data_IF_079947501427
#
_entry.id   IF_079947501427
#
_cell.length_a   1.000
_cell.length_b   1.000
_cell.length_c   1.000
_cell.angle_alpha   90.00
_cell.angle_beta   90.00
_cell.angle_gamma   90.00
#
_symmetry.space_group_name_H-M   'P 1'
#
loop_
_entity.id
_entity.type
_entity.pdbx_description
1 polymer ?
#
# COMPACT_ATOMS: atom_id res chain seq x y z
N UNK A 1 15.11 22.21 -16.74
CA UNK A 1 15.74 20.75 -16.20
C UNK A 1 15.78 20.22 -17.09
N UNK A 2 16.42 19.56 -17.79
CA UNK A 2 16.48 18.93 -18.76
C UNK A 2 16.27 17.22 -18.08
N UNK A 3 15.53 16.73 -18.41
CA UNK A 3 15.17 15.61 -18.64
C UNK A 3 15.95 14.21 -19.14
N UNK A 4 16.60 13.75 -18.31
CA UNK A 4 17.90 12.72 -18.90
C UNK A 4 17.39 11.30 -18.31
N UNK A 5 15.98 11.15 -18.51
CA UNK A 5 15.89 9.51 -18.72
C UNK A 5 14.56 9.27 -19.35
N UNK A 6 15.40 8.64 -20.73
CA UNK A 6 13.79 8.38 -21.45
C UNK A 6 14.37 7.18 -21.76
N UNK A 7 13.61 6.53 -21.85
CA UNK A 7 13.35 4.61 -22.58
C UNK A 7 12.29 4.31 -23.42
N UNK A 8 12.67 3.85 -23.74
CA UNK A 8 11.54 3.27 -25.22
C UNK A 8 11.79 1.22 -25.52
N UNK A 9 10.63 1.14 -25.79
CA UNK A 9 10.25 -0.06 -25.85
C UNK A 9 9.95 -0.32 -27.80
N UNK A 10 9.67 0.67 -28.38
CA UNK A 10 9.75 0.53 -30.23
C UNK A 10 11.20 0.70 -30.42
N UNK A 11 11.50 -0.14 -30.95
CA UNK A 11 13.05 -0.27 -32.07
C UNK A 11 13.01 0.93 -32.98
N UNK A 12 12.01 1.64 -33.70
CA UNK A 12 11.90 2.42 -34.71
C UNK A 12 11.91 3.59 -33.83
N UNK A 13 11.59 3.91 -32.89
CA UNK A 13 11.85 5.19 -31.79
C UNK A 13 13.30 5.36 -31.10
N UNK A 14 13.85 3.95 -31.28
CA UNK A 14 15.23 3.96 -30.17
C UNK A 14 15.93 4.06 -31.63
N UNK A 15 16.10 4.00 -32.75
CA UNK A 15 16.51 4.47 -34.09
C UNK A 15 16.84 5.86 -34.52
N UNK A 16 15.89 6.19 -34.26
CA UNK A 16 15.37 7.65 -34.18
C UNK A 16 15.95 8.46 -33.41
N UNK A 17 16.02 8.15 -31.71
CA UNK A 17 16.61 8.97 -31.26
C UNK A 17 18.15 8.99 -31.14
N UNK A 18 18.49 7.83 -31.52
CA UNK A 18 20.04 8.15 -31.95
C UNK A 18 20.63 8.80 -33.17
N UNK A 19 19.93 8.66 -34.11
CA UNK A 19 20.00 9.64 -35.81
C UNK A 19 20.05 10.97 -34.80
N UNK A 20 19.09 11.36 -34.01
CA UNK A 20 18.75 12.80 -33.91
C UNK A 20 20.24 12.84 -32.29
N UNK A 21 20.69 12.24 -31.76
CA UNK A 21 22.14 12.25 -30.96
C UNK A 21 21.01 12.25 -29.90
N UNK A 22 20.23 11.72 -29.64
CA UNK A 22 19.85 11.33 -28.01
C UNK A 22 20.28 10.40 -27.27
N UNK A 23 21.08 10.61 -26.23
CA UNK A 23 21.90 9.56 -25.65
C UNK A 23 20.86 8.17 -24.48
N UNK A 24 20.73 7.45 -24.70
CA UNK A 24 19.79 6.64 -24.05
C UNK A 24 20.72 6.05 -22.51
N UNK A 25 20.58 6.64 -21.64
CA UNK A 25 20.91 6.29 -20.23
C UNK A 25 20.87 5.26 -19.92
N UNK A 26 21.27 3.89 -19.90
CA UNK A 26 21.64 2.80 -18.97
C UNK A 26 21.64 2.95 -17.53
N UNK A 27 20.69 2.84 -17.01
CA UNK A 27 21.15 2.84 -15.20
C UNK A 27 21.93 1.59 -15.13
N UNK A 28 23.17 1.23 -14.92
CA UNK A 28 24.58 0.88 -14.86
C UNK A 28 24.23 0.10 -12.95
N UNK A 29 22.76 0.41 -12.29
CA UNK A 29 23.02 -0.04 -11.05
C UNK A 29 22.77 -1.40 -11.14
N UNK A 30 22.75 -2.67 -11.58
CA UNK A 30 22.57 -4.01 -11.19
C UNK A 30 24.02 -4.38 -11.37
N UNK A 31 24.64 -4.64 -10.39
CA UNK A 31 26.04 -5.87 -10.10
C UNK A 31 25.14 -7.09 -10.57
N UNK A 32 24.83 -7.71 -11.89
CA UNK A 32 24.85 -9.07 -12.07
C UNK A 32 23.91 -9.87 -13.15
N UNK A 33 23.42 -9.02 -13.67
CA UNK A 33 22.47 -9.14 -15.35
C UNK A 33 23.00 -8.42 -16.46
N UNK A 34 22.98 -9.17 -17.34
CA UNK A 34 23.43 -8.21 -18.77
C UNK A 34 22.05 -7.89 -19.18
N UNK A 35 21.40 -7.49 -18.62
CA UNK A 35 19.64 -6.71 -18.92
C UNK A 35 19.75 -5.25 -17.94
N UNK A 36 19.65 -4.51 -19.24
CA UNK A 36 19.62 -2.90 -18.97
C UNK A 36 18.29 -2.83 -18.36
N UNK A 37 18.76 -2.32 -17.16
CA UNK A 37 17.44 -2.32 -15.86
C UNK A 37 17.22 -1.05 -15.78
N UNK A 38 16.04 -0.33 -16.84
CA UNK A 38 15.14 0.53 -16.77
C UNK A 38 14.25 0.68 -15.08
N UNK A 39 14.04 1.57 -14.20
CA UNK A 39 13.40 1.62 -13.16
C UNK A 39 12.14 2.89 -13.83
N UNK A 40 10.73 2.70 -13.74
CA UNK A 40 9.69 3.34 -13.69
C UNK A 40 8.84 3.71 -12.57
N UNK A 41 8.90 4.94 -12.05
CA UNK A 41 8.61 5.06 -10.90
C UNK A 41 8.91 4.20 -9.52
N UNK A 42 10.56 3.59 -9.90
CA UNK A 42 11.25 3.20 -8.87
C UNK A 42 10.40 1.38 -9.13
N UNK A 43 9.71 0.73 -9.68
CA UNK A 43 9.30 -0.56 -10.33
C UNK A 43 10.16 -1.01 -11.45
N UNK A 44 11.22 -2.15 -11.79
CA UNK A 44 12.09 -2.84 -12.76
C UNK A 44 10.99 -2.54 -13.94
N UNK A 45 11.77 -2.39 -15.21
CA UNK A 45 10.71 -2.38 -16.14
C UNK A 45 11.74 -3.01 -17.15
N UNK A 46 11.49 -4.00 -18.02
CA UNK A 46 12.31 -5.04 -18.56
C UNK A 46 11.28 -4.59 -20.13
N UNK A 47 12.62 -3.57 -20.58
CA UNK A 47 12.23 -2.73 -22.15
C UNK A 47 11.56 -3.97 -23.25
N UNK A 48 12.41 -4.64 -23.38
CA UNK A 48 12.30 -5.72 -24.57
C UNK A 48 10.46 -6.12 -24.79
N UNK A 49 10.59 -7.38 -23.54
CA UNK A 49 9.77 -7.56 -23.17
C UNK A 49 8.05 -6.55 -23.00
N UNK A 50 8.49 -5.45 -22.68
CA UNK A 50 7.59 -4.30 -21.66
C UNK A 50 6.75 -4.73 -20.50
N UNK A 51 7.37 -5.61 -19.74
CA UNK A 51 6.57 -5.89 -18.63
C UNK A 51 7.53 -5.37 -17.36
N UNK A 52 7.08 -5.23 -16.34
CA UNK A 52 7.27 -4.86 -14.75
C UNK A 52 7.64 -5.96 -14.21
N UNK A 53 8.57 -6.37 -13.21
CA UNK A 53 8.95 -7.14 -12.93
C UNK A 53 9.69 -6.52 -11.34
N UNK A 54 9.60 -7.26 -10.41
CA UNK A 54 10.72 -7.41 -8.85
C UNK A 54 11.78 -7.86 -9.14
N UNK A 55 12.70 -6.85 -8.99
CA UNK A 55 14.51 -7.21 -8.66
C UNK A 55 14.57 -7.06 -7.39
N UNK A 56 14.42 -8.50 -6.80
CA UNK A 56 15.00 -8.61 -5.46
C UNK A 56 16.19 -9.51 -5.02
N UNK A 57 16.92 -9.30 -5.45
CA UNK A 57 18.48 -9.91 -5.36
C UNK A 57 19.12 -9.02 -4.16
N UNK A 58 19.01 -7.57 -4.47
CA UNK A 58 19.41 -6.98 -3.46
C UNK A 58 19.03 -7.30 -1.49
N UNK A 59 17.33 -7.77 -1.90
CA UNK A 59 16.86 -8.24 -0.83
C UNK A 59 16.68 -9.48 -0.54
N UNK A 60 17.23 -10.48 -0.92
CA UNK A 60 17.54 -11.53 -0.47
C UNK A 60 18.55 -11.31 0.18
N UNK A 61 20.35 -10.92 -0.19
CA UNK A 61 21.00 -10.71 0.60
C UNK A 61 20.99 -9.92 1.88
N UNK A 62 19.86 -9.17 1.67
CA UNK A 62 19.48 -8.59 3.06
C UNK A 62 18.99 -9.30 4.13
N UNK A 63 18.15 -10.32 3.70
CA UNK A 63 17.45 -11.07 4.05
C UNK A 63 18.37 -12.43 4.78
N UNK A 64 19.23 -12.78 4.26
CA UNK A 64 20.31 -13.71 4.59
C UNK A 64 21.46 -13.12 5.82
N UNK A 65 21.12 -11.97 6.14
CA UNK A 65 22.04 -11.47 6.95
C UNK A 65 20.86 -11.05 8.04
N UNK A 66 20.34 -11.31 8.51
CA UNK A 66 19.02 -10.41 9.12
C UNK A 66 19.05 -11.36 10.90
N UNK A 67 18.55 -10.16 11.53
CA UNK A 67 17.94 -11.32 13.01
C UNK A 67 16.86 -10.78 13.03
N UNK A 68 15.85 -11.73 13.66
CA UNK A 68 14.83 -12.12 13.94
C UNK A 68 13.69 -11.40 14.99
N UNK A 69 14.40 -9.88 14.99
CA UNK A 69 14.00 -8.67 15.06
C UNK A 69 12.69 -7.57 14.78
N UNK A 70 11.98 -6.98 15.79
CA UNK A 70 11.21 -6.08 15.14
C UNK A 70 11.53 -5.12 13.79
N UNK A 71 13.20 -4.47 14.21
CA UNK A 71 13.55 -3.64 13.81
C UNK A 71 13.38 -4.51 12.13
N UNK A 72 14.29 -5.60 12.09
CA UNK A 72 14.60 -6.26 11.29
C UNK A 72 13.15 -6.42 9.80
N UNK A 73 11.87 -6.83 10.78
CA UNK A 73 11.10 -7.13 10.11
C UNK A 73 10.66 -5.77 9.35
N UNK A 74 10.81 -4.85 9.99
CA UNK A 74 10.30 -3.54 9.63
C UNK A 74 11.39 -3.04 8.24
N UNK A 75 12.53 -2.94 8.37
CA UNK A 75 13.41 -2.88 7.52
C UNK A 75 13.61 -3.92 6.32
N UNK A 76 12.88 -5.03 5.50
CA UNK A 76 12.57 -5.68 4.89
C UNK A 76 11.35 -5.33 4.74
N UNK A 77 9.68 -5.09 4.95
CA UNK A 77 9.02 -4.41 4.55
C UNK A 77 8.91 -3.24 3.97
N UNK A 78 9.95 -2.21 4.69
CA UNK A 78 10.62 -1.12 4.21
C UNK A 78 11.02 -0.96 3.01
N UNK A 79 11.82 -2.34 2.75
CA UNK A 79 12.49 -2.31 0.95
C UNK A 79 11.48 -2.61 -0.01
N UNK A 80 10.59 -2.96 0.17
CA UNK A 80 9.44 -3.59 -0.42
C UNK A 80 8.77 -2.76 -1.37
N UNK A 81 8.85 -1.99 -2.54
CA UNK A 81 8.37 -0.83 -2.86
C UNK A 81 7.21 -1.50 -3.78
N UNK A 82 6.07 -1.38 -3.50
CA UNK A 82 4.82 -1.32 -4.10
C UNK A 82 3.89 -0.52 -4.09
N UNK A 83 3.93 0.66 -5.55
CA UNK A 83 3.27 1.95 -4.98
C UNK A 83 1.73 1.70 -5.83
N UNK A 84 1.69 0.63 -7.14
CA UNK A 84 0.64 0.29 -7.70
C UNK A 84 -0.05 -0.70 -6.90
N UNK A 85 0.43 -1.47 -5.83
CA UNK A 85 -0.38 -2.94 -5.30
C UNK A 85 -0.45 -4.11 -5.95
N UNK A 86 0.81 -3.74 -6.77
CA UNK A 86 1.24 -4.93 -8.03
C UNK A 86 1.33 -6.33 -7.27
N UNK A 87 2.15 -6.38 -5.96
CA UNK A 87 2.09 -7.28 -5.02
C UNK A 87 1.82 -6.95 -3.54
N UNK A 88 0.54 -6.37 -4.12
CA UNK A 88 -0.18 -6.04 -2.39
C UNK A 88 -0.84 -7.63 -1.53
N UNK A 89 -1.07 -8.45 -2.31
CA UNK A 89 -1.51 -9.92 -1.31
C UNK A 89 0.01 -10.59 -0.74
N UNK A 90 1.03 -10.07 -1.01
CA UNK A 90 2.01 -10.39 -0.50
C UNK A 90 2.50 -9.19 0.64
N UNK A 91 2.09 -8.01 0.44
CA UNK A 91 3.16 -6.43 1.22
C UNK A 91 1.88 -6.61 2.57
N UNK A 92 0.33 -6.28 1.76
CA UNK A 92 -0.65 -6.50 3.09
C UNK A 92 -0.33 -7.64 4.50
N UNK A 93 0.60 -8.51 4.15
CA UNK A 93 0.33 -9.95 5.39
C UNK A 93 1.88 -9.44 5.67
N UNK A 94 2.60 -9.05 5.37
CA UNK A 94 3.96 -8.14 5.87
C UNK A 94 3.76 -7.49 7.15
N UNK A 95 2.21 -6.43 6.66
CA UNK A 95 2.02 -5.04 7.19
C UNK A 95 0.91 -5.85 8.34
N UNK A 96 0.38 -6.61 8.21
CA UNK A 96 -0.48 -8.03 9.45
C UNK A 96 0.21 -8.22 10.42
N UNK A 97 1.77 -8.47 9.93
CA UNK A 97 2.67 -9.07 11.01
C UNK A 97 3.26 -7.85 11.83
N UNK A 98 3.84 -6.68 11.62
CA UNK A 98 3.69 -5.49 11.96
C UNK A 98 3.33 -4.86 12.77
N UNK A 99 1.58 -4.98 12.28
CA UNK A 99 0.63 -4.90 13.52
C UNK A 99 0.74 -5.93 14.53
N UNK A 100 0.93 -7.05 14.34
CA UNK A 100 0.60 -7.80 15.40
C UNK A 100 2.14 -7.56 16.72
N UNK A 101 3.09 -7.52 16.32
CA UNK A 101 4.13 -7.13 16.70
C UNK A 101 4.52 -5.71 17.46
N UNK A 102 3.38 -4.63 16.68
CA UNK A 102 3.24 -3.56 18.08
C UNK A 102 2.04 -3.50 18.68
N UNK A 103 1.39 -4.19 18.88
CA UNK A 103 0.45 -5.19 19.72
C UNK A 103 0.98 -5.29 21.30
N UNK A 104 1.82 -6.86 20.32
CA UNK A 104 3.14 -7.50 21.01
C UNK A 104 3.62 -6.58 22.26
N UNK A 105 3.53 -5.11 22.05
CA UNK A 105 4.87 -4.21 22.39
C UNK A 105 6.06 -4.43 23.07
N UNK A 106 6.85 -5.43 21.67
CA UNK A 106 8.25 -5.84 21.51
C UNK A 106 9.48 -4.29 21.26
N UNK A 107 10.28 -4.42 22.06
CA UNK A 107 11.27 -3.45 21.73
C UNK A 107 11.76 -3.78 20.08
N UNK A 108 12.70 -2.73 19.80
CA UNK A 108 13.24 -2.78 18.28
C UNK A 108 14.11 -3.85 18.13
N UNK A 109 15.03 -4.32 19.27
CA UNK A 109 16.30 -5.20 18.61
C UNK A 109 16.09 -6.37 19.58
N UNK A 110 14.31 -6.40 20.31
CA UNK A 110 13.83 -8.15 21.26
C UNK A 110 13.48 -9.11 19.98
N UNK A 111 14.04 -10.24 20.55
CA UNK A 111 13.98 -11.28 19.37
C UNK A 111 12.21 -11.13 19.74
N UNK A 112 11.74 -11.46 18.49
CA UNK A 112 10.31 -11.88 18.16
C UNK A 112 10.02 -13.47 18.59
N UNK A 113 8.48 -13.43 18.88
CA UNK A 113 8.62 -14.77 19.95
C UNK A 113 7.84 -15.51 18.61
N UNK A 114 8.15 -16.92 18.56
CA UNK A 114 7.74 -17.88 17.21
C UNK A 114 6.35 -17.95 16.43
N UNK A 115 5.45 -17.23 16.93
CA UNK A 115 4.30 -17.05 16.27
C UNK A 115 4.09 -15.42 15.55
N UNK A 116 5.31 -14.80 16.06
CA UNK A 116 5.98 -13.93 14.30
C UNK A 116 6.74 -14.66 13.94
N UNK A 117 7.89 -15.05 14.45
CA UNK A 117 9.27 -15.28 13.56
C UNK A 117 9.05 -16.34 12.40
N UNK A 118 8.33 -17.52 13.15
CA UNK A 118 7.68 -18.42 11.93
C UNK A 118 6.74 -17.94 10.77
N UNK A 119 5.61 -17.32 10.85
CA UNK A 119 5.02 -16.76 9.36
C UNK A 119 6.21 -15.58 8.79
N UNK A 120 6.48 -15.08 9.56
CA UNK A 120 7.92 -13.77 9.32
C UNK A 120 8.85 -14.52 7.96
N UNK A 121 9.43 -16.04 8.39
CA UNK A 121 10.14 -16.62 8.26
C UNK A 121 9.86 -17.27 6.18
N UNK A 122 8.71 -17.63 6.51
CA UNK A 122 7.85 -18.23 5.44
C UNK A 122 7.38 -17.02 4.53
N UNK A 123 7.30 -16.17 4.72
CA UNK A 123 7.19 -14.60 3.80
C UNK A 123 8.47 -14.11 2.96
N UNK A 124 9.45 -14.09 4.45
CA UNK A 124 10.81 -14.35 3.21
C UNK A 124 10.82 -15.35 2.24
N UNK A 125 10.62 -16.64 2.51
CA UNK A 125 10.81 -17.77 1.56
C UNK A 125 10.58 -17.17 0.22
N UNK A 126 8.72 -17.07 0.43
CA UNK A 126 7.91 -17.32 -0.45
C UNK A 126 8.32 -15.47 -1.49
N UNK A 127 9.28 -14.89 -1.01
CA UNK A 127 9.43 -13.68 -1.60
C UNK A 127 10.49 -13.96 -2.60
N UNK A 128 11.20 -14.89 -2.64
CA UNK A 128 12.09 -15.99 -3.78
C UNK A 128 11.15 -16.32 -5.17
N UNK A 129 10.21 -16.85 -5.21
CA UNK A 129 9.47 -16.56 -6.04
C UNK A 129 8.46 -15.17 -6.63
N UNK A 130 9.11 -14.13 -6.38
CA UNK A 130 8.19 -13.13 -6.40
C UNK A 130 9.35 -12.34 -7.97
N UNK A 131 10.22 -13.21 -8.26
CA UNK A 131 10.68 -13.08 -9.91
C UNK A 131 10.05 -13.42 -10.88
N UNK A 132 8.79 -14.61 -10.30
CA UNK A 132 8.09 -15.18 -11.08
C UNK A 132 7.01 -14.11 -11.53
N UNK A 133 7.02 -13.18 -10.81
CA UNK A 133 5.65 -12.14 -11.00
C UNK A 133 5.80 -11.22 -12.57
N UNK A 134 4.89 -11.27 -13.45
CA UNK A 134 5.70 -10.64 -14.80
C UNK A 134 3.97 -10.06 -14.97
N UNK A 135 3.93 -8.46 -14.96
CA UNK A 135 2.86 -7.77 -15.68
C UNK A 135 2.96 -6.98 -16.71
N UNK A 136 2.36 -7.13 -17.66
CA UNK A 136 2.33 -6.67 -18.74
C UNK A 136 2.17 -4.83 -18.31
N UNK A 137 3.46 -3.87 -19.07
CA UNK A 137 3.11 -2.56 -18.38
C UNK A 137 2.10 -2.28 -19.70
N UNK A 138 1.75 -2.48 -20.68
CA UNK A 138 0.67 -1.87 -21.97
C UNK A 138 -0.28 -2.22 -21.78
N UNK A 139 -1.20 -1.06 -21.94
CA UNK A 139 -2.54 -1.72 -21.85
C UNK A 139 -3.29 -2.02 -23.71
N UNK A 140 -3.28 -2.94 -24.14
CA UNK A 140 -3.80 -3.17 -25.40
C UNK A 140 -5.13 -2.47 -25.64
N UNK A 141 -5.31 -1.64 -25.75
CA UNK A 141 -6.89 -0.99 -26.21
C UNK A 141 -6.73 0.10 -27.14
N UNK A 142 -5.43 0.67 -27.50
CA UNK A 142 -5.48 1.46 -28.83
C UNK A 142 -5.85 0.97 -29.89
N UNK A 143 -5.98 -0.10 -30.60
CA UNK A 143 -6.26 -0.26 -31.83
C UNK A 143 -7.83 -0.16 -32.32
N UNK A 144 -7.79 -0.29 -33.48
CA UNK A 144 -9.12 0.16 -34.23
C UNK A 144 -10.58 -0.75 -34.01
N UNK A 145 -10.13 -2.48 -33.80
CA UNK A 145 -11.10 -2.83 -33.32
C UNK A 145 -11.34 -3.46 -31.67
N UNK A 146 -11.31 -2.33 -31.15
CA UNK A 146 -11.55 -2.54 -29.66
C UNK A 146 -13.11 -1.68 -29.86
N UNK A 147 -14.17 -2.44 -29.28
CA UNK A 147 -15.66 -1.84 -29.33
C UNK A 147 -16.34 -1.60 -27.96
N UNK A 148 -14.99 -2.31 -26.73
CA UNK A 148 -15.90 -1.42 -25.43
C UNK A 148 -14.90 -2.04 -24.37
N UNK A 149 -14.50 -0.27 -23.95
CA UNK A 149 -13.49 -1.03 -22.31
C UNK A 149 -14.25 -0.57 -21.09
N UNK A 150 -13.92 -1.49 -20.10
CA UNK A 150 -14.45 -1.38 -18.94
C UNK A 150 -13.59 -1.28 -17.70
N UNK A 151 -13.96 -0.58 -16.75
CA UNK A 151 -12.69 -0.58 -15.66
C UNK A 151 -13.39 -1.61 -14.50
N UNK A 152 -13.37 -2.72 -14.26
CA UNK A 152 -13.64 -3.57 -13.19
C UNK A 152 -13.40 -2.94 -11.71
N UNK A 153 -13.89 -3.17 -10.71
CA UNK A 153 -13.25 -3.06 -9.43
C UNK A 153 -14.10 -4.19 -8.96
N UNK A 154 -13.57 -4.96 -8.02
CA UNK A 154 -13.51 -5.80 -7.09
C UNK A 154 -13.40 -5.39 -5.93
N UNK A 155 -13.54 -5.84 -4.67
CA UNK A 155 -13.53 -5.12 -3.18
C UNK A 155 -13.66 -6.35 -2.19
N UNK A 156 -12.64 -6.35 -1.30
CA UNK A 156 -13.50 -7.30 -0.25
C UNK A 156 -13.18 -6.93 1.25
N UNK A 157 -13.54 -7.57 2.66
CA UNK A 157 -12.81 -7.25 3.76
C UNK A 157 -13.14 -8.20 4.66
N UNK A 158 -12.34 -8.58 5.39
CA UNK A 158 -12.09 -9.14 6.13
C UNK A 158 -11.85 -8.11 7.95
N UNK A 159 -12.01 -9.27 8.95
CA UNK A 159 -11.35 -8.40 10.37
C UNK A 159 -10.30 -8.38 10.13
N UNK A 160 -9.43 -8.16 9.31
CA UNK A 160 -8.02 -7.95 9.26
C UNK A 160 -7.17 -6.83 8.51
N UNK A 161 -8.05 -7.54 7.09
CA UNK A 161 -7.69 -6.39 6.16
C UNK A 161 -8.62 -6.15 5.29
N UNK A 162 -8.66 -5.19 4.36
CA UNK A 162 -9.61 -5.18 3.44
C UNK A 162 -8.77 -4.45 1.99
N UNK A 163 -9.17 -4.74 0.96
CA UNK A 163 -8.45 -4.50 -0.05
C UNK A 163 -9.69 -4.66 -1.51
N UNK A 164 -9.06 -3.93 -2.39
CA UNK A 164 -9.71 -3.40 -3.98
C UNK A 164 -8.48 -3.45 -4.75
N UNK A 165 -9.35 -4.29 -5.93
CA UNK A 165 -8.37 -4.44 -7.20
C UNK A 165 -8.93 -4.15 -8.48
N UNK A 166 -8.35 -3.72 -9.22
CA UNK A 166 -8.72 -3.01 -10.67
C UNK A 166 -8.32 -3.65 -11.45
N UNK A 167 -9.52 -3.68 -12.61
CA UNK A 167 -8.74 -4.40 -14.18
C UNK A 167 -9.94 -4.01 -15.01
N UNK A 168 -8.89 -3.51 -16.11
CA UNK A 168 -9.60 -3.36 -17.41
C UNK A 168 -10.36 -4.95 -18.22
N UNK A 169 -11.47 -4.52 -18.88
CA UNK A 169 -12.06 -5.61 -19.31
C UNK A 169 -12.23 -4.91 -21.08
N UNK A 170 -12.06 -5.19 -22.02
CA UNK A 170 -11.30 -5.00 -23.17
C UNK A 170 -12.64 -5.84 -24.32
N UNK A 171 -13.36 -5.51 -24.63
CA UNK A 171 -14.13 -6.34 -25.80
C UNK A 171 -13.71 -5.52 -27.27
N UNK A 172 -13.37 -6.75 -28.45
CA UNK A 172 -12.93 -6.35 -29.71
C UNK A 172 -13.83 -7.06 -30.68
N UNK A 173 -13.98 -6.67 -31.59
CA UNK A 173 -15.02 -6.64 -32.29
C UNK A 173 -14.91 -8.26 -33.12
N UNK A 174 -14.21 -9.02 -33.01
CA UNK A 174 -14.37 -10.67 -32.86
C UNK A 174 -15.07 -11.11 -31.36
N UNK A 175 -15.32 -10.11 -31.04
CA UNK A 175 -16.33 -10.90 -29.58
C UNK A 175 -15.27 -11.48 -28.74
N UNK A 176 -13.10 -11.48 -28.77
CA UNK A 176 -12.63 -11.60 -27.60
C UNK A 176 -12.41 -10.38 -26.74
N UNK A 177 -12.52 -11.26 -25.53
CA UNK A 177 -12.61 -10.22 -24.18
C UNK A 177 -10.94 -10.72 -23.31
N UNK A 178 -10.12 -9.79 -23.43
CA UNK A 178 -8.98 -9.83 -22.48
C UNK A 178 -8.94 -8.72 -21.42
N UNK A 179 -8.16 -8.86 -20.55
CA UNK A 179 -8.80 -8.38 -19.08
C UNK A 179 -6.76 -8.15 -18.77
N UNK A 180 -6.87 -7.07 -18.33
CA UNK A 180 -5.31 -6.63 -17.63
C UNK A 180 -5.66 -5.62 -16.04
N UNK A 181 -4.79 -6.15 -15.37
CA UNK A 181 -4.79 -6.16 -13.77
C UNK A 181 -4.01 -4.34 -14.60
N UNK A 182 -4.87 -3.37 -13.36
CA UNK A 182 -4.16 -2.03 -13.32
C UNK A 182 -3.84 -1.48 -12.03
N UNK A 183 -4.33 -1.67 -11.05
CA UNK A 183 -3.70 -1.40 -9.68
C UNK A 183 -4.67 -2.41 -8.61
N UNK A 184 -4.40 -2.63 -7.35
CA UNK A 184 -4.80 -2.80 -6.22
C UNK A 184 -4.29 -2.12 -5.14
N UNK A 185 -5.18 -1.80 -3.97
CA UNK A 185 -4.85 -1.24 -3.24
C UNK A 185 -5.65 -1.95 -1.71
N UNK A 186 -4.34 -2.43 -0.45
CA UNK A 186 -4.88 -3.38 0.34
C UNK A 186 -4.82 -2.11 1.73
N UNK A 187 -5.07 -2.74 3.16
CA UNK A 187 -5.09 -1.94 4.03
C UNK A 187 -5.16 -3.05 5.28
N UNK A 188 -4.62 -2.76 6.34
CA UNK A 188 -4.74 -3.68 7.55
C UNK A 188 -6.34 -2.44 8.40
N UNK A 189 -7.31 -3.94 9.10
CA UNK A 189 -7.64 -3.14 9.41
C UNK A 189 -7.68 -2.73 10.95
N UNK A 190 -8.21 -1.07 11.21
CA UNK A 190 -7.99 -0.81 12.37
C UNK A 190 -7.70 -1.70 13.73
N UNK A 191 -6.96 -1.34 14.44
CA UNK A 191 -6.90 -2.35 15.82
C UNK A 191 -8.07 -1.47 16.53
N UNK A 192 -8.24 -1.00 17.24
CA UNK A 192 -8.64 0.03 17.60
C UNK A 192 -10.39 -0.02 17.13
N UNK A 193 -11.25 -1.14 17.85
CA UNK A 193 -12.75 -0.67 18.22
C UNK A 193 -12.68 0.68 19.22
N UNK A 194 -13.16 1.52 18.60
CA UNK A 194 -13.13 2.80 19.39
C UNK A 194 -13.72 2.12 20.72
N UNK A 195 -12.25 2.76 21.69
CA UNK A 195 -12.52 3.05 22.98
C UNK A 195 -13.75 3.49 22.91
N UNK A 196 -14.95 3.40 23.97
CA UNK A 196 -15.93 4.00 24.30
C UNK A 196 -15.90 5.02 24.95
N UNK A 197 -15.84 6.28 24.29
CA UNK A 197 -15.77 7.92 25.30
C UNK A 197 -16.46 7.18 26.27
N UNK A 198 -16.29 8.03 27.14
CA UNK A 198 -16.90 8.04 28.69
C UNK A 198 -16.99 9.53 29.27
N UNK A 199 -18.33 9.68 29.81
CA UNK A 199 -18.90 11.30 30.61
C UNK A 199 -17.43 11.51 31.26
N UNK A 200 -17.30 12.98 30.74
CA UNK A 200 -16.10 13.67 31.46
C UNK A 200 -14.59 13.06 30.59
N UNK A 201 -14.66 12.57 30.18
CA UNK A 201 -13.09 12.78 28.81
C UNK A 201 -13.35 13.99 28.01
N UNK A 202 -11.92 14.61 27.89
CA UNK A 202 -11.69 15.69 27.25
C UNK A 202 -10.95 14.89 25.85
N UNK A 203 -11.90 15.44 24.50
CA UNK A 203 -11.86 15.28 23.73
C UNK A 203 -11.08 16.27 21.74
N UNK A 204 -10.60 16.11 21.46
CA UNK A 204 -10.91 16.63 19.98
C UNK A 204 -12.26 16.23 19.10
N UNK A 205 -12.83 17.39 18.63
CA UNK A 205 -14.08 17.54 18.14
C UNK A 205 -13.98 17.46 16.66
N UNK A 206 -14.19 16.17 15.89
CA UNK A 206 -13.56 16.53 13.97
C UNK A 206 -14.78 17.98 14.12
N UNK A 207 -14.21 19.47 13.29
CA UNK A 207 -15.26 20.08 12.34
C UNK A 207 -15.07 19.41 11.34
N UNK A 208 -15.24 21.19 10.06
CA UNK A 208 -15.10 21.04 8.86
C UNK A 208 -13.47 20.99 8.71
N UNK A 209 -12.35 21.34 9.03
CA UNK A 209 -11.05 21.85 8.92
C UNK A 209 -10.56 20.04 8.72
N UNK A 210 -9.94 19.72 8.16
CA UNK A 210 -8.85 18.57 8.20
C UNK A 210 -7.79 18.85 9.34
N UNK A 211 -7.49 19.55 9.61
CA UNK A 211 -6.28 19.70 10.09
C UNK A 211 -6.89 19.92 12.24
N UNK A 212 -6.19 19.00 12.87
CA UNK A 212 -6.21 18.59 13.99
C UNK A 212 -6.39 19.69 15.19
N UNK A 213 -5.27 20.80 14.64
CA UNK A 213 -4.75 21.93 15.23
C UNK A 213 -6.13 22.85 15.30
N UNK A 214 -6.72 22.61 14.42
CA UNK A 214 -8.24 23.61 14.63
C UNK A 214 -9.40 22.64 14.82
N UNK A 215 -9.34 21.93 15.27
CA UNK A 215 -10.69 21.13 15.90
C UNK A 215 -11.18 21.68 17.50
N UNK A 216 -12.37 21.72 17.77
CA UNK A 216 -12.33 22.63 18.60
C UNK A 216 -12.27 21.13 19.79
N UNK A 217 -11.54 21.46 20.96
CA UNK A 217 -11.38 20.82 22.24
C UNK A 217 -12.99 20.84 23.14
N UNK A 218 -13.27 19.66 23.54
CA UNK A 218 -14.48 19.49 24.22
C UNK A 218 -14.51 18.74 25.52
N UNK A 219 -15.41 18.58 26.24
CA UNK A 219 -15.59 17.82 27.42
C UNK A 219 -16.75 16.70 27.14
N UNK A 220 -16.89 15.43 27.23
CA UNK A 220 -18.31 14.45 26.90
C UNK A 220 -19.19 14.56 28.31
N UNK A 221 -20.64 14.99 27.98
CA UNK A 221 -21.38 14.81 29.41
C UNK A 221 -22.52 13.54 29.37
N UNK A 222 -22.43 13.24 28.10
CA UNK A 222 -23.47 12.07 28.14
C UNK A 222 -23.45 11.12 27.10
N UNK A 223 -23.71 9.72 27.08
CA UNK A 223 -22.92 8.89 25.86
C UNK A 223 -24.51 8.21 25.65
N UNK A 224 -23.98 7.83 24.06
CA UNK A 224 -25.45 6.94 23.60
C UNK A 224 -25.26 5.33 23.11
N UNK A 225 -25.25 4.34 23.89
CA UNK A 225 -24.84 3.14 23.46
C UNK A 225 -25.70 2.45 22.38
N UNK A 226 -25.15 1.96 21.19
CA UNK A 226 -26.17 0.78 20.98
C UNK A 226 -26.94 -0.18 21.29
N UNK A 227 -27.53 -1.20 20.13
CA UNK A 227 -27.90 -2.38 20.85
C UNK A 227 -26.75 -3.21 21.06
N UNK A 228 -25.46 -3.11 20.80
CA UNK A 228 -24.39 -3.93 20.64
C UNK A 228 -23.45 -3.33 22.07
N UNK A 229 -23.78 -2.66 23.17
CA UNK A 229 -23.49 -2.14 23.84
C UNK A 229 -22.49 -0.91 24.04
N UNK A 230 -21.86 -0.62 22.35
CA UNK A 230 -20.79 0.15 22.19
C UNK A 230 -21.87 1.86 21.69
N UNK A 231 -20.55 2.70 21.91
CA UNK A 231 -21.45 4.26 22.31
C UNK A 231 -21.18 4.51 20.41
N UNK A 232 -22.10 5.27 20.24
CA UNK A 232 -22.37 5.35 18.81
C UNK A 232 -22.93 7.10 18.63
N UNK A 233 -22.80 7.57 19.79
CA UNK A 233 -22.71 9.07 19.48
C UNK A 233 -22.61 9.80 21.05
N UNK A 234 -22.24 10.74 21.08
CA UNK A 234 -22.35 11.68 22.52
C UNK A 234 -22.42 12.96 22.42
N UNK A 235 -22.67 13.51 23.38
CA UNK A 235 -22.85 15.01 23.70
C UNK A 235 -21.66 15.28 24.17
N UNK A 236 -20.98 16.67 23.52
CA UNK A 236 -19.78 17.01 23.91
C UNK A 236 -20.60 18.86 24.52
N UNK A 237 -19.67 18.96 25.02
CA UNK A 237 -19.79 20.28 25.69
C UNK A 237 -18.51 21.21 25.18
N UNK A 238 -18.15 22.11 24.09
CA UNK A 238 -17.15 23.14 24.04
C UNK A 238 -17.60 24.41 23.83
N UNK A 239 -16.03 24.94 23.70
CA UNK A 239 -16.47 26.70 23.98
C UNK A 239 -17.54 27.37 23.19
N UNK A 240 -17.96 26.91 22.09
CA UNK A 240 -18.93 26.84 21.41
C UNK A 240 -20.61 26.84 21.64
N UNK A 241 -20.80 26.05 22.42
CA UNK A 241 -21.74 24.95 23.08
C UNK A 241 -21.79 23.79 23.09
N UNK A 242 -23.03 22.77 23.39
CA UNK A 242 -23.47 21.51 23.50
C UNK A 242 -23.46 21.24 22.25
N UNK A 243 -23.07 20.23 21.88
CA UNK A 243 -23.41 19.63 20.19
C UNK A 243 -23.88 18.15 20.54
N UNK A 244 -24.61 17.32 20.13
CA UNK A 244 -24.34 16.25 19.82
C UNK A 244 -23.86 15.81 18.56
N UNK A 245 -22.70 14.24 18.39
CA UNK A 245 -21.72 14.13 17.72
C UNK A 245 -21.76 12.91 17.19
N UNK A 246 -22.03 12.32 15.90
CA UNK A 246 -21.45 10.99 16.26
C UNK A 246 -19.91 10.68 16.81
N UNK A 247 -19.71 9.18 17.42
CA UNK A 247 -18.45 9.01 18.27
C UNK A 247 -17.46 8.85 17.09
N UNK A 248 -17.45 8.82 15.99
CA UNK A 248 -16.70 8.84 14.48
C UNK A 248 -15.86 9.88 14.76
N UNK A 249 -15.92 10.97 14.88
CA UNK A 249 -15.87 12.72 14.56
C UNK A 249 -15.29 13.18 16.34
N UNK A 250 -15.20 11.85 17.36
CA UNK A 250 -14.77 11.93 18.62
C UNK A 250 -13.40 11.41 19.06
N UNK A 251 -12.47 12.20 19.04
CA UNK A 251 -11.00 11.74 19.60
C UNK A 251 -10.54 12.29 20.57
N UNK A 252 -10.54 11.27 21.81
CA UNK A 252 -9.94 11.02 23.06
C UNK A 252 -8.65 12.20 22.40
N UNK A 253 -8.43 13.13 23.89
CA UNK A 253 -7.14 14.06 24.09
C UNK A 253 -6.28 13.10 25.02
N UNK A 254 -5.45 12.14 24.06
CA UNK A 254 -4.54 11.52 25.15
C UNK A 254 -3.71 12.30 26.47
N UNK A 255 -4.51 12.47 27.42
CA UNK A 255 -3.35 12.70 28.82
C UNK A 255 -3.42 11.75 29.45
N UNK A 256 -2.42 10.88 29.11
CA UNK A 256 -2.17 9.88 30.25
C UNK A 256 -1.15 10.29 30.47
N UNK A 257 -0.68 10.49 31.66
CA UNK A 257 0.30 10.38 33.00
C UNK A 257 1.52 9.22 33.05
#
# INVERSE_FOLDING_TARGET
MPLHKWATNSAELRELWEKNGFSIETSSNSIGQNVINYKVHGISWNNDRDIFYFDIETLLSFISKGTDTKRFLLQVAGRIFDPLGLIAPYVIRLKVLIQNVWEMGLLWDQEMPQIVKKPFKERCHELKDLHLVSIPRFYDFTDSNVVDVQLHSFSDSSKKVYGTVIYFRVVRTDLTISTSFVTSKSRVAPLKTHKDVKVDDVVLVEGSSKSKLLWDLGTIQETFQGRDGHVRACVVKTKKGLFRKPVQLIYPFELNE
#
